data_IF_916308410507
#
_entry.id   IF_916308410507
#
_cell.length_a   1.000
_cell.length_b   1.000
_cell.length_c   1.000
_cell.angle_alpha   90.00
_cell.angle_beta   90.00
_cell.angle_gamma   90.00
#
_symmetry.space_group_name_H-M   'P 1'
#
loop_
_entity.id
_entity.type
_entity.pdbx_description
1 polymer ?
#
# COMPACT_ATOMS: atom_id res chain seq x y z
N UNK A 1 52.10 25.67 -2.21
CA UNK A 1 53.05 24.53 -1.65
C UNK A 1 51.64 23.67 -1.04
N UNK A 2 51.76 22.46 -2.14
CA UNK A 2 50.08 21.56 -1.85
C UNK A 2 50.37 20.35 -0.76
N UNK A 3 49.56 19.98 -0.18
CA UNK A 3 49.41 18.70 0.71
C UNK A 3 48.33 18.24 -0.30
N UNK A 4 49.11 16.87 -0.33
CA UNK A 4 48.11 15.75 -1.12
C UNK A 4 47.09 15.17 -0.06
N UNK A 5 46.02 14.74 -0.47
CA UNK A 5 45.13 14.20 0.65
C UNK A 5 45.36 12.43 0.53
N UNK A 6 45.15 12.08 1.38
CA UNK A 6 45.74 10.70 2.48
C UNK A 6 44.00 10.17 1.86
N UNK A 7 44.08 8.88 1.82
CA UNK A 7 43.57 8.10 0.89
C UNK A 7 43.25 7.28 2.46
N UNK A 8 42.34 7.30 3.38
CA UNK A 8 41.48 6.12 4.49
C UNK A 8 41.23 4.67 4.12
N UNK A 9 41.83 3.60 4.08
CA UNK A 9 41.59 2.20 4.14
C UNK A 9 39.52 1.83 4.19
N UNK A 10 39.24 1.04 3.73
CA UNK A 10 38.21 0.54 3.69
C UNK A 10 37.92 0.02 5.06
N UNK A 11 36.70 -0.03 5.55
CA UNK A 11 36.54 -0.93 6.97
C UNK A 11 36.39 -2.37 6.39
N UNK A 12 36.73 -3.36 7.30
CA UNK A 12 36.72 -4.79 6.98
C UNK A 12 35.40 -5.58 7.55
N UNK A 13 35.05 -6.58 6.19
CA UNK A 13 33.41 -7.09 6.03
C UNK A 13 34.09 -8.13 6.85
N UNK A 14 33.11 -8.36 8.33
CA UNK A 14 32.84 -9.56 8.81
C UNK A 14 32.73 -10.77 7.72
N UNK A 15 34.02 -12.06 7.66
CA UNK A 15 34.18 -13.19 7.26
C UNK A 15 32.84 -13.88 7.53
N UNK A 16 31.72 -14.73 7.42
CA UNK A 16 31.06 -15.82 7.12
C UNK A 16 31.60 -17.11 6.79
N UNK A 17 31.28 -17.82 7.65
CA UNK A 17 31.85 -19.41 7.70
C UNK A 17 31.33 -20.26 6.69
N UNK A 18 31.94 -20.61 5.70
CA UNK A 18 30.91 -21.20 3.86
C UNK A 18 31.44 -22.56 4.37
N UNK A 19 29.66 -22.98 4.21
CA UNK A 19 29.53 -24.61 3.96
C UNK A 19 29.70 -24.95 2.25
N UNK A 20 30.51 -25.18 2.35
CA UNK A 20 30.71 -26.03 0.67
C UNK A 20 29.72 -27.15 0.62
N UNK A 21 29.16 -27.66 -0.23
CA UNK A 21 28.75 -28.88 -0.96
C UNK A 21 28.83 -29.28 -2.20
N UNK A 22 29.47 -30.34 -2.66
CA UNK A 22 30.14 -30.41 -3.71
C UNK A 22 28.79 -31.11 -4.22
N UNK A 23 28.38 -31.04 -5.48
CA UNK A 23 27.53 -31.84 -6.18
C UNK A 23 28.72 -32.94 -7.21
N UNK A 24 28.22 -34.48 -7.45
CA UNK A 24 28.80 -34.76 -8.15
C UNK A 24 27.35 -35.58 -9.36
N UNK A 25 27.76 -35.40 -10.47
CA UNK A 25 27.06 -35.80 -11.48
C UNK A 25 27.45 -37.25 -11.57
N UNK A 26 26.76 -38.34 -11.71
CA UNK A 26 27.14 -39.81 -12.75
C UNK A 26 25.87 -40.79 -12.50
N UNK A 27 25.71 -40.83 -13.53
CA UNK A 27 24.39 -41.95 -14.11
C UNK A 27 24.79 -43.67 -14.01
N UNK A 28 24.00 -44.22 -14.08
CA UNK A 28 24.37 -45.78 -13.81
C UNK A 28 22.81 -46.09 -13.62
N UNK A 29 22.45 -47.76 -14.12
CA UNK A 29 21.45 -48.59 -14.74
C UNK A 29 21.41 -49.38 -13.49
N UNK A 30 20.24 -49.73 -13.06
CA UNK A 30 19.42 -50.88 -12.92
C UNK A 30 19.56 -51.91 -11.66
N UNK A 31 19.16 -53.08 -11.30
CA UNK A 31 17.90 -53.60 -11.11
C UNK A 31 17.30 -53.99 -9.67
N UNK A 32 15.67 -54.12 -9.56
CA UNK A 32 14.87 -55.60 -8.34
C UNK A 32 15.07 -55.53 -7.40
N UNK A 33 13.68 -55.74 -6.67
CA UNK A 33 13.75 -56.39 -5.45
C UNK A 33 14.00 -56.14 -4.13
N UNK A 34 12.95 -55.98 -3.61
CA UNK A 34 12.90 -56.03 -1.65
C UNK A 34 12.09 -55.41 -1.28
N UNK A 35 10.90 -56.54 -0.89
CA UNK A 35 9.51 -56.09 0.20
C UNK A 35 9.73 -56.49 1.81
N UNK A 36 8.50 -55.71 2.57
CA UNK A 36 8.35 -55.38 3.63
C UNK A 36 9.17 -55.56 4.96
N UNK A 37 9.10 -54.83 6.03
CA UNK A 37 9.10 -54.54 7.04
C UNK A 37 8.29 -53.59 8.22
N UNK A 38 7.31 -54.08 8.89
CA UNK A 38 6.74 -53.06 9.66
C UNK A 38 7.32 -53.04 11.41
N UNK A 39 7.95 -51.86 12.34
CA UNK A 39 7.86 -52.10 13.88
C UNK A 39 6.76 -50.76 13.89
N UNK A 40 5.71 -50.50 14.60
CA UNK A 40 5.46 -49.80 15.92
C UNK A 40 6.03 -51.07 17.06
N UNK A 41 5.64 -50.40 18.09
CA UNK A 41 5.41 -49.32 18.92
C UNK A 41 6.40 -49.32 20.01
N UNK A 42 6.84 -47.80 20.55
CA UNK A 42 6.94 -47.97 21.69
C UNK A 42 6.48 -46.58 22.58
N UNK A 43 6.00 -47.12 23.77
CA UNK A 43 5.43 -46.70 25.24
C UNK A 43 6.22 -46.13 26.10
N UNK A 44 5.85 -45.09 26.85
CA UNK A 44 6.09 -44.35 28.62
C UNK A 44 7.50 -43.94 28.30
N UNK A 45 7.44 -43.04 29.60
CA UNK A 45 8.34 -42.87 30.85
C UNK A 45 7.84 -40.99 31.18
N UNK A 46 6.98 -41.06 32.54
CA UNK A 46 7.04 -40.30 33.19
C UNK A 46 8.49 -40.49 34.05
N UNK A 47 8.69 -39.70 35.22
CA UNK A 47 7.90 -38.83 35.99
C UNK A 47 9.28 -37.41 37.12
N UNK A 48 8.05 -36.97 37.69
CA UNK A 48 8.84 -36.17 39.22
C UNK A 48 8.82 -34.47 38.28
N UNK A 49 7.90 -33.78 39.37
CA UNK A 49 7.86 -33.48 40.50
C UNK A 49 8.58 -32.17 41.34
N UNK A 50 8.11 -31.25 42.08
CA UNK A 50 8.35 -30.00 42.47
C UNK A 50 7.21 -29.16 42.19
N UNK A 51 7.11 -28.22 43.57
CA UNK A 51 6.57 -28.74 44.99
C UNK A 51 6.17 -27.38 45.29
N UNK A 52 4.76 -27.17 46.17
CA UNK A 52 4.25 -25.92 46.64
C UNK A 52 3.38 -24.97 46.15
N UNK A 53 1.83 -24.61 46.41
CA UNK A 53 1.60 -24.06 48.03
C UNK A 53 0.28 -24.20 47.64
N UNK A 54 -0.16 -24.58 48.99
CA UNK A 54 -1.59 -24.03 49.83
C UNK A 54 -3.01 -23.75 49.36
N UNK A 55 -4.15 -24.13 49.20
CA UNK A 55 -4.85 -24.80 49.97
C UNK A 55 -6.35 -24.23 50.17
N UNK A 56 -7.33 -24.70 49.94
CA UNK A 56 -8.72 -24.22 50.45
C UNK A 56 -9.34 -25.49 49.62
N UNK A 57 -10.24 -26.31 50.32
CA UNK A 57 -11.68 -26.98 49.99
C UNK A 57 -13.14 -26.16 49.57
N UNK A 58 -13.81 -26.37 48.11
CA UNK A 58 -15.30 -26.80 48.91
C UNK A 58 -15.48 -27.72 47.95
N UNK A 59 -16.68 -28.03 48.16
CA UNK A 59 -17.84 -29.27 48.34
C UNK A 59 -17.87 -30.23 47.57
N UNK A 60 -17.86 -31.42 47.10
CA UNK A 60 -18.64 -32.34 46.85
C UNK A 60 -19.88 -32.88 45.94
N UNK A 61 -20.18 -32.71 45.06
CA UNK A 61 -21.67 -33.26 44.67
C UNK A 61 -22.54 -32.08 43.72
N UNK A 62 -22.34 -32.36 42.20
CA UNK A 62 -23.32 -31.96 41.58
C UNK A 62 -23.22 -32.69 40.30
N UNK A 63 -24.02 -33.26 39.97
CA UNK A 63 -24.87 -34.28 38.65
C UNK A 63 -24.26 -33.38 37.09
N UNK A 64 -23.64 -34.45 36.44
CA UNK A 64 -23.37 -33.80 35.35
C UNK A 64 -24.50 -33.24 34.38
N UNK A 65 -24.24 -31.83 33.88
CA UNK A 65 -25.01 -31.53 33.10
C UNK A 65 -25.40 -32.12 31.68
N UNK A 66 -26.76 -32.29 30.84
CA UNK A 66 -26.68 -32.79 29.75
C UNK A 66 -25.70 -32.23 28.61
N UNK A 67 -25.64 -32.65 27.55
CA UNK A 67 -25.06 -32.08 26.46
C UNK A 67 -25.55 -31.18 25.71
N UNK A 68 -24.41 -29.81 25.69
CA UNK A 68 -24.93 -28.96 25.37
C UNK A 68 -24.65 -28.88 23.59
N UNK A 69 -26.12 -28.39 22.73
CA UNK A 69 -25.53 -28.42 21.36
C UNK A 69 -25.04 -27.12 21.19
N UNK A 70 -24.56 -26.62 19.60
CA UNK A 70 -23.88 -25.72 19.46
C UNK A 70 -24.52 -24.06 19.85
N UNK A 71 -23.91 -23.67 20.48
CA UNK A 71 -23.93 -21.93 20.69
C UNK A 71 -24.11 -21.27 19.27
N UNK A 72 -25.43 -20.95 18.92
CA UNK A 72 -25.37 -19.77 17.77
C UNK A 72 -24.68 -18.79 18.11
N UNK A 73 -23.88 -17.99 17.28
CA UNK A 73 -23.34 -16.84 17.63
C UNK A 73 -24.35 -15.47 17.79
N UNK A 74 -24.01 -14.78 18.69
CA UNK A 74 -24.98 -13.39 19.31
C UNK A 74 -25.01 -12.90 18.10
N UNK A 75 -26.51 -12.39 17.69
CA UNK A 75 -26.44 -11.48 16.84
C UNK A 75 -26.28 -10.56 16.60
N UNK A 76 -25.67 -9.91 15.49
CA UNK A 76 -25.41 -8.66 15.39
C UNK A 76 -25.86 -6.93 15.96
N UNK A 77 -25.50 -6.33 16.47
CA UNK A 77 -26.70 -5.11 17.45
C UNK A 77 -26.67 -4.55 16.24
N UNK A 78 -28.55 -4.25 16.33
CA UNK A 78 -29.30 -3.75 15.19
C UNK A 78 -28.87 -1.93 14.93
N UNK A 79 -28.11 -1.42 13.85
CA UNK A 79 -27.56 -0.52 13.73
C UNK A 79 -28.83 0.58 13.16
N UNK A 80 -29.37 1.56 13.95
CA UNK A 80 -30.51 2.44 13.80
C UNK A 80 -30.21 3.40 12.50
N UNK A 81 -29.91 2.43 11.10
CA UNK A 81 -29.68 3.37 9.98
C UNK A 81 -30.82 4.61 9.60
N UNK A 82 -31.92 4.71 10.06
CA UNK A 82 -32.66 5.78 10.17
C UNK A 82 -32.42 6.78 10.80
N UNK A 83 -31.44 6.40 11.82
CA UNK A 83 -30.94 8.42 12.60
C UNK A 83 -29.88 8.30 12.27
N UNK A 84 -29.10 7.45 11.83
CA UNK A 84 -27.75 7.97 10.99
C UNK A 84 -28.54 9.03 9.38
N UNK A 85 -29.18 8.58 8.82
CA UNK A 85 -29.73 9.15 7.78
C UNK A 85 -30.51 10.25 8.28
N UNK A 86 -31.40 10.41 9.15
CA UNK A 86 -31.76 11.57 9.85
C UNK A 86 -31.28 12.88 9.88
N UNK A 87 -29.67 12.67 10.42
CA UNK A 87 -28.51 13.24 10.50
C UNK A 87 -28.06 14.29 9.13
N UNK A 88 -27.74 12.98 8.35
CA UNK A 88 -27.06 13.73 7.23
C UNK A 88 -28.11 14.48 6.57
N UNK A 89 -29.25 14.13 6.41
CA UNK A 89 -30.41 14.94 5.56
C UNK A 89 -30.38 16.36 6.20
N UNK A 90 -30.23 16.62 7.67
CA UNK A 90 -30.65 17.82 8.62
C UNK A 90 -29.23 18.63 8.16
N UNK A 91 -28.30 18.09 8.64
CA UNK A 91 -26.55 18.58 7.69
C UNK A 91 -26.48 19.06 6.47
N UNK A 92 -27.08 18.75 5.28
CA UNK A 92 -27.22 18.79 4.41
C UNK A 92 -28.21 20.15 3.81
N UNK A 93 -29.14 20.25 4.72
CA UNK A 93 -30.15 21.17 4.84
C UNK A 93 -29.77 22.39 5.58
N UNK A 94 -29.05 22.14 6.44
CA UNK A 94 -28.25 23.50 7.04
C UNK A 94 -27.08 23.95 6.28
N UNK A 95 -26.49 23.31 5.77
CA UNK A 95 -25.34 23.73 4.99
C UNK A 95 -25.90 24.61 3.31
N UNK A 96 -26.60 23.90 3.00
CA UNK A 96 -27.57 24.72 1.79
C UNK A 96 -28.13 25.95 1.96
N UNK A 97 -28.86 25.87 3.08
CA UNK A 97 -29.51 26.68 3.76
C UNK A 97 -28.65 28.15 3.99
N UNK A 98 -27.84 27.95 4.76
CA UNK A 98 -26.20 28.87 5.02
C UNK A 98 -25.68 29.76 3.90
N UNK A 99 -25.21 28.67 2.88
CA UNK A 99 -25.18 29.17 1.62
C UNK A 99 -25.70 30.10 1.04
N UNK A 100 -27.26 29.89 0.81
CA UNK A 100 -28.01 30.41 0.00
C UNK A 100 -28.47 32.00 1.29
N UNK A 101 -28.30 31.50 2.30
CA UNK A 101 -28.39 33.01 3.18
C UNK A 101 -27.42 34.26 3.34
N UNK A 102 -26.11 33.29 2.75
CA UNK A 102 -25.05 34.16 2.79
C UNK A 102 -24.63 35.07 1.03
N UNK A 103 -25.15 34.01 0.28
CA UNK A 103 -25.11 35.07 -1.24
C UNK A 103 -26.29 35.77 -1.52
N UNK A 104 -27.71 35.36 -1.31
CA UNK A 104 -28.37 36.84 -0.90
C UNK A 104 -27.96 38.10 -0.47
N UNK A 105 -27.12 38.17 1.27
CA UNK A 105 -26.42 38.48 2.07
C UNK A 105 -25.83 39.54 1.25
N UNK A 106 -25.09 38.78 0.41
CA UNK A 106 -23.57 39.94 -0.73
C UNK A 106 -23.91 39.77 -1.77
N UNK A 107 -24.86 39.60 -1.90
CA UNK A 107 -25.67 40.30 -3.70
C UNK A 107 -26.52 41.24 -3.45
N UNK A 108 -26.46 41.92 -2.20
CA UNK A 108 -27.34 43.04 -1.95
C UNK A 108 -26.65 44.16 -2.32
N UNK A 109 -25.53 44.38 -2.72
CA UNK A 109 -24.36 45.55 -2.82
C UNK A 109 -23.75 45.63 -4.31
N UNK A 110 -23.94 45.14 -4.99
CA UNK A 110 -23.06 45.19 -6.59
C UNK A 110 -23.97 46.09 -7.74
N UNK A 111 -23.84 47.08 -7.40
CA UNK A 111 -24.18 48.73 -8.39
C UNK A 111 -23.26 48.68 -9.43
N UNK A 112 -23.07 48.80 -10.15
CA UNK A 112 -22.25 49.20 -11.65
C UNK A 112 -20.77 49.30 -11.75
N UNK A 113 -19.88 48.60 -11.95
CA UNK A 113 -19.84 49.49 -13.04
C UNK A 113 -19.02 48.69 -14.62
N UNK A 114 -19.52 48.66 -15.25
CA UNK A 114 -19.00 48.28 -17.08
C UNK A 114 -17.47 49.30 -17.36
N UNK A 115 -16.87 48.14 -17.78
CA UNK A 115 -16.45 48.53 -18.30
C UNK A 115 -15.00 47.29 -19.47
N UNK A 116 -15.81 47.67 -20.60
CA UNK A 116 -15.18 46.97 -22.12
C UNK A 116 -13.20 46.83 -22.18
N UNK A 117 -12.59 45.96 -22.20
CA UNK A 117 -10.90 46.15 -22.33
C UNK A 117 -10.82 45.23 -23.37
N UNK A 118 -11.03 45.48 -24.83
CA UNK A 118 -10.49 45.10 -26.16
C UNK A 118 -8.72 45.09 -26.94
N UNK A 119 -9.03 44.18 -27.13
CA UNK A 119 -7.72 43.95 -27.89
C UNK A 119 -6.33 44.17 -27.39
N UNK A 120 -5.03 43.32 -27.57
CA UNK A 120 -4.42 43.44 -29.41
C UNK A 120 -3.34 41.92 -29.13
N UNK A 121 -3.25 41.46 -30.46
CA UNK A 121 -2.47 40.83 -31.23
C UNK A 121 -0.83 41.07 -31.12
N UNK A 122 0.25 40.55 -30.90
CA UNK A 122 1.70 41.10 -31.42
C UNK A 122 2.14 39.33 -30.70
N UNK A 123 2.51 38.49 -32.34
CA UNK A 123 3.45 37.99 -32.57
C UNK A 123 5.49 39.11 -32.64
N UNK A 124 5.94 38.38 -32.22
CA UNK A 124 6.88 39.13 -32.70
C UNK A 124 8.64 37.62 -32.04
N UNK A 125 9.18 37.02 -33.19
CA UNK A 125 10.68 36.79 -32.97
C UNK A 125 11.33 37.50 -32.63
N UNK A 126 12.12 37.25 -31.93
CA UNK A 126 13.79 37.60 -32.14
C UNK A 126 14.58 36.88 -31.04
N UNK A 127 15.26 36.46 -32.15
CA UNK A 127 16.66 35.66 -31.69
C UNK A 127 18.19 36.88 -31.31
N UNK A 128 18.63 35.63 -30.06
CA UNK A 128 20.06 36.33 -30.12
C UNK A 128 20.59 36.39 -29.24
N UNK A 129 21.28 35.33 -28.08
CA UNK A 129 22.82 35.76 -27.33
C UNK A 129 23.06 36.07 -25.76
N UNK A 130 23.62 35.44 -24.67
CA UNK A 130 24.41 35.22 -24.61
C UNK A 130 24.92 35.73 -23.14
N UNK A 131 25.07 34.54 -22.15
CA UNK A 131 26.32 34.61 -21.18
C UNK A 131 25.93 35.79 -19.91
N UNK A 132 25.34 34.85 -18.89
CA UNK A 132 25.64 35.21 -17.52
C UNK A 132 25.60 33.84 -16.87
N UNK A 133 26.96 33.22 -16.82
CA UNK A 133 26.46 31.94 -15.74
C UNK A 133 27.22 32.90 -14.24
N UNK A 134 25.97 32.79 -13.45
CA UNK A 134 26.44 33.10 -12.53
C UNK A 134 26.22 31.24 -11.79
N UNK A 135 27.32 30.85 -11.49
CA UNK A 135 27.65 30.06 -10.53
C UNK A 135 27.60 29.89 -9.63
N UNK A 136 26.18 30.01 -8.92
CA UNK A 136 25.77 29.84 -7.74
C UNK A 136 26.01 28.41 -7.59
N UNK A 137 27.33 28.37 -6.26
CA UNK A 137 27.59 27.09 -5.62
C UNK A 137 26.57 26.62 -4.73
N UNK A 138 25.88 25.54 -5.33
CA UNK A 138 25.06 25.07 -4.19
C UNK A 138 25.78 24.80 -2.86
N UNK A 139 25.07 25.81 -2.18
CA UNK A 139 25.87 25.51 -0.50
C UNK A 139 25.03 23.84 -0.03
N UNK A 140 26.70 23.60 0.22
CA UNK A 140 26.53 21.89 0.81
C UNK A 140 25.94 21.71 2.19
N UNK A 141 25.41 22.78 2.96
CA UNK A 141 24.90 22.87 3.77
C UNK A 141 23.36 22.55 4.51
N UNK A 142 22.79 21.90 3.22
CA UNK A 142 21.32 21.25 3.88
C UNK A 142 20.86 20.07 3.46
N UNK A 143 22.37 19.24 3.35
CA UNK A 143 22.22 17.81 3.51
C UNK A 143 22.30 17.13 4.75
N UNK A 144 21.84 15.96 5.09
CA UNK A 144 21.46 15.20 6.00
C UNK A 144 20.48 15.91 7.37
N UNK A 145 19.42 16.24 6.78
CA UNK A 145 18.21 15.05 7.55
C UNK A 145 18.48 13.52 6.70
N UNK A 146 18.83 13.09 7.65
CA UNK A 146 18.85 11.68 7.02
C UNK A 146 17.61 10.91 5.84
N UNK A 147 18.10 10.95 4.74
CA UNK A 147 17.08 10.29 3.68
C UNK A 147 16.92 9.23 4.61
N UNK A 148 15.70 9.04 4.44
CA UNK A 148 14.79 7.72 4.62
C UNK A 148 14.38 6.73 3.76
N UNK A 149 14.90 7.09 2.67
CA UNK A 149 14.66 6.12 1.19
C UNK A 149 15.29 5.19 1.80
N UNK A 150 15.03 4.02 0.93
CA UNK A 150 15.56 2.62 1.30
C UNK A 150 15.28 2.06 2.76
N UNK A 151 14.54 2.82 3.62
CA UNK A 151 13.76 2.45 4.86
C UNK A 151 12.56 2.06 4.50
N UNK A 152 11.74 1.27 5.41
CA UNK A 152 10.89 0.25 5.45
C UNK A 152 10.12 1.26 6.56
N UNK A 153 8.43 0.42 5.93
CA UNK A 153 7.63 1.06 6.69
C UNK A 153 6.45 -0.06 7.00
N UNK A 154 5.77 -0.43 7.99
CA UNK A 154 4.94 -1.33 8.46
C UNK A 154 3.53 -1.43 7.40
N UNK A 155 2.60 -1.99 7.29
CA UNK A 155 1.76 -2.32 6.76
C UNK A 155 1.04 -1.00 6.53
N UNK A 156 0.48 -0.38 7.79
CA UNK A 156 0.18 0.61 7.91
C UNK A 156 0.76 1.41 8.63
N UNK A 157 1.74 2.40 8.05
CA UNK A 157 2.29 3.70 8.32
C UNK A 157 2.16 4.62 9.19
N UNK A 158 2.56 4.84 10.68
CA UNK A 158 2.29 5.26 11.04
C UNK A 158 3.27 6.68 11.43
N UNK A 159 2.55 7.63 11.88
CA UNK A 159 3.76 8.67 12.21
C UNK A 159 4.22 8.41 13.75
N UNK A 160 5.18 9.19 13.54
CA UNK A 160 6.43 9.02 14.52
C UNK A 160 5.82 9.61 15.90
N UNK A 161 5.52 8.66 17.36
CA UNK A 161 5.08 9.35 18.85
C UNK A 161 5.88 10.75 19.23
N UNK A 162 6.87 11.23 18.70
CA UNK A 162 7.62 12.44 18.84
C UNK A 162 7.80 13.20 18.29
N UNK A 163 6.86 13.55 17.05
CA UNK A 163 7.16 14.91 16.14
C UNK A 163 5.82 15.23 15.89
N UNK A 164 5.21 16.30 16.43
CA UNK A 164 4.03 17.09 15.16
C UNK A 164 5.44 17.67 14.00
N UNK A 165 5.09 17.17 13.01
CA UNK A 165 5.79 17.40 11.56
C UNK A 165 7.40 16.60 11.07
N UNK A 166 7.70 15.63 11.79
CA UNK A 166 9.04 15.40 11.58
C UNK A 166 8.95 13.52 11.02
N UNK A 167 7.75 13.15 10.48
CA UNK A 167 7.91 12.27 9.47
C UNK A 167 7.05 10.66 9.94
N UNK A 168 7.49 9.73 9.24
CA UNK A 168 6.67 8.52 9.42
C UNK A 168 7.64 7.42 10.87
N UNK A 169 7.12 6.47 11.55
CA UNK A 169 7.74 5.39 12.28
C UNK A 169 8.13 4.69 11.34
N UNK A 170 9.75 4.60 10.89
CA UNK A 170 10.39 3.74 10.33
C UNK A 170 11.15 2.46 11.30
N UNK A 171 11.12 1.81 10.03
CA UNK A 171 11.52 0.55 10.39
C UNK A 171 12.82 -0.46 9.82
N UNK A 172 13.53 -0.78 9.65
CA UNK A 172 14.56 -2.14 8.77
C UNK A 172 13.92 -2.68 8.22
N UNK A 173 14.17 -2.58 6.85
CA UNK A 173 13.66 -3.69 5.87
C UNK A 173 13.95 -4.91 6.20
N UNK A 174 14.90 -5.69 7.23
CA UNK A 174 14.67 -7.05 7.46
C UNK A 174 13.65 -6.91 8.65
N UNK A 175 13.09 -6.16 9.14
CA UNK A 175 12.01 -6.84 9.87
C UNK A 175 11.12 -7.44 9.71
N UNK A 176 10.57 -8.47 10.39
CA UNK A 176 8.78 -9.14 9.66
C UNK A 176 7.93 -8.77 9.28
N UNK A 177 7.82 -7.29 10.05
CA UNK A 177 6.64 -6.49 9.87
C UNK A 177 6.72 -4.99 8.53
N UNK A 178 8.01 -5.18 8.18
CA UNK A 178 8.19 -4.45 6.90
C UNK A 178 7.91 -5.16 5.34
N UNK A 179 7.27 -3.62 5.46
CA UNK A 179 5.61 -3.87 4.22
C UNK A 179 6.03 -3.10 2.82
N UNK A 180 6.67 -1.96 3.71
CA UNK A 180 6.43 -1.14 2.52
C UNK A 180 7.96 -0.49 2.37
N UNK A 181 8.95 -0.18 1.22
CA UNK A 181 9.98 0.19 0.95
C UNK A 181 10.12 2.00 0.78
N UNK A 182 10.44 2.72 1.62
CA UNK A 182 10.57 4.23 0.86
C UNK A 182 11.36 4.37 -0.24
N UNK A 183 11.07 4.48 -1.82
CA UNK A 183 11.79 4.72 -3.01
C UNK A 183 11.92 6.47 -3.20
N UNK A 184 11.43 7.41 -2.39
CA UNK A 184 11.46 8.62 -2.85
C UNK A 184 10.96 9.42 -1.56
N UNK A 185 11.37 10.62 -1.30
CA UNK A 185 10.47 11.50 -0.16
C UNK A 185 11.20 12.88 -0.78
N UNK A 186 10.13 13.62 -0.07
CA UNK A 186 10.40 15.12 0.07
C UNK A 186 9.61 15.79 1.07
N UNK A 187 10.57 17.04 1.65
CA UNK A 187 9.96 17.35 2.54
C UNK A 187 9.61 19.20 2.21
N UNK A 188 9.79 19.40 0.52
CA UNK A 188 9.44 20.42 0.51
C UNK A 188 8.26 20.27 -0.87
N UNK A 189 7.31 20.39 0.38
CA UNK A 189 6.13 20.26 -0.63
C UNK A 189 4.25 20.80 0.52
N UNK A 190 5.71 21.80 0.87
CA UNK A 190 4.09 22.72 2.21
C UNK A 190 3.40 23.53 1.76
N UNK A 191 3.24 23.97 0.23
CA UNK A 191 2.65 24.46 -0.66
C UNK A 191 1.48 23.15 -1.72
N UNK A 192 1.24 22.29 -1.01
CA UNK A 192 0.40 21.07 -1.62
C UNK A 192 -0.26 21.03 -0.66
N UNK A 193 -1.57 21.67 -1.08
CA UNK A 193 -3.12 21.39 -0.64
C UNK A 193 -3.47 19.53 -0.01
N UNK A 194 -4.38 19.93 1.17
CA UNK A 194 -5.07 18.72 1.40
C UNK A 194 -6.64 19.32 1.71
N UNK A 195 -7.55 18.56 1.11
CA UNK A 195 -8.61 18.68 1.70
C UNK A 195 -9.42 18.24 3.43
N UNK A 196 -10.70 18.90 3.34
CA UNK A 196 -11.14 18.83 4.81
C UNK A 196 -11.10 17.25 5.93
N UNK A 197 -10.84 16.25 4.57
CA UNK A 197 -10.57 15.01 5.27
C UNK A 197 -9.40 14.58 5.00
N UNK A 198 -8.32 15.28 4.64
CA UNK A 198 -7.38 14.92 4.49
C UNK A 198 -6.53 14.37 2.91
N UNK A 199 -7.54 14.50 2.16
CA UNK A 199 -6.97 13.74 0.81
C UNK A 199 -6.83 14.61 -0.04
N UNK A 200 -5.21 14.55 -1.18
CA UNK A 200 -5.01 15.57 -1.75
C UNK A 200 -5.74 15.80 -2.98
N UNK A 201 -5.66 17.39 -3.28
CA UNK A 201 -6.82 18.12 -4.09
C UNK A 201 -5.71 18.08 -5.57
N UNK A 202 -4.30 17.90 -5.56
CA UNK A 202 -3.61 18.19 -6.74
C UNK A 202 -3.01 16.84 -6.24
N UNK A 203 -2.31 16.28 -7.79
CA UNK A 203 -1.28 15.07 -7.78
C UNK A 203 -0.31 15.92 -8.34
N UNK A 204 0.07 16.86 -8.81
CA UNK A 204 1.32 17.14 -9.31
C UNK A 204 2.42 17.32 -9.10
N UNK A 205 2.76 17.43 -7.50
CA UNK A 205 3.93 17.07 -6.91
C UNK A 205 4.19 15.73 -6.54
N UNK A 206 3.32 14.87 -6.10
CA UNK A 206 3.62 13.07 -5.86
C UNK A 206 3.90 12.39 -7.51
N UNK A 207 3.15 13.05 -8.54
CA UNK A 207 3.67 12.40 -9.68
C UNK A 207 5.46 13.21 -10.32
N UNK A 208 5.65 14.23 -9.71
CA UNK A 208 7.11 14.91 -9.79
C UNK A 208 7.54 14.43 -9.44
N UNK A 209 7.72 13.66 -8.00
CA UNK A 209 8.48 13.19 -7.08
C UNK A 209 8.69 11.86 -7.50
N UNK A 210 7.91 10.93 -7.68
CA UNK A 210 7.38 9.76 -7.95
C UNK A 210 7.73 8.93 -9.14
N UNK A 211 7.08 9.45 -10.24
CA UNK A 211 6.86 9.75 -11.56
C UNK A 211 5.27 9.77 -12.13
N UNK A 212 5.43 9.95 -13.17
CA UNK A 212 3.80 9.97 -13.56
C UNK A 212 2.90 8.63 -13.59
N UNK A 213 4.12 7.41 -13.71
CA UNK A 213 3.29 6.10 -13.61
C UNK A 213 3.28 5.43 -12.16
N UNK A 214 3.56 6.19 -11.32
CA UNK A 214 4.34 5.38 -9.87
C UNK A 214 2.40 5.05 -9.25
N UNK A 215 1.50 5.63 -9.16
CA UNK A 215 0.00 5.32 -8.65
C UNK A 215 -0.35 3.99 -9.90
N UNK A 216 0.11 3.92 -11.00
CA UNK A 216 -0.66 3.08 -11.92
C UNK A 216 0.04 1.83 -11.79
N UNK A 217 -1.40 0.83 -11.19
CA UNK A 217 -1.13 -0.33 -11.46
C UNK A 217 -1.04 -1.41 -12.76
N UNK A 218 0.15 -1.89 -12.62
CA UNK A 218 0.08 -2.93 -13.62
C UNK A 218 0.00 -4.17 -13.72
N UNK A 219 -0.47 -4.94 -13.97
CA UNK A 219 -0.43 -6.56 -13.91
C UNK A 219 0.97 -6.98 -13.19
N UNK A 220 1.64 -8.17 -12.30
CA UNK A 220 2.61 -8.64 -12.41
C UNK A 220 3.57 -7.34 -11.60
N UNK A 221 3.76 -6.08 -11.27
CA UNK A 221 4.12 -5.01 -10.66
C UNK A 221 3.72 -5.54 -8.90
N UNK A 222 4.63 -5.26 -8.19
CA UNK A 222 4.15 -4.79 -6.59
C UNK A 222 3.46 -3.80 -6.47
N UNK A 223 2.83 -3.47 -6.24
CA UNK A 223 1.87 -2.14 -5.07
C UNK A 223 2.74 -1.55 -5.32
N UNK A 224 2.51 -0.21 -5.44
CA UNK A 224 3.40 1.38 -5.83
C UNK A 224 2.28 2.27 -4.98
N UNK A 225 2.43 3.05 -4.04
CA UNK A 225 1.59 3.83 -3.70
C UNK A 225 2.60 5.24 -3.29
N UNK A 226 1.79 6.37 -3.02
CA UNK A 226 2.34 7.53 -2.20
C UNK A 226 2.19 7.65 -0.62
N UNK A 227 2.44 7.84 0.45
CA UNK A 227 2.07 8.16 1.31
C UNK A 227 2.59 9.98 2.22
N UNK A 228 1.89 10.36 3.09
CA UNK A 228 1.87 11.61 3.14
C UNK A 228 1.56 12.41 4.35
N UNK A 229 2.63 12.73 5.30
CA UNK A 229 1.87 13.20 6.63
C UNK A 229 1.72 15.19 6.23
N UNK A 230 0.20 15.22 6.71
CA UNK A 230 -0.01 16.74 6.66
C UNK A 230 -0.34 17.35 7.48
N UNK A 231 -0.33 18.76 7.94
CA UNK A 231 -1.00 19.20 9.05
C UNK A 231 -1.41 21.11 8.36
N UNK A 232 -2.07 21.21 9.07
CA UNK A 232 -2.81 23.02 9.01
C UNK A 232 -3.56 22.76 7.50
N UNK A 233 -3.74 22.01 7.07
CA UNK A 233 -4.29 22.01 5.31
C UNK A 233 -3.91 21.85 4.50
N UNK A 234 -1.84 21.24 4.46
CA UNK A 234 -0.76 21.20 3.49
C UNK A 234 0.12 20.02 3.86
N UNK A 235 0.91 19.54 2.77
CA UNK A 235 1.70 18.60 3.09
C UNK A 235 3.13 18.78 4.35
N UNK A 236 3.03 17.73 5.11
CA UNK A 236 4.74 18.15 5.69
C UNK A 236 5.47 17.44 5.23
N UNK A 237 5.23 16.10 4.56
CA UNK A 237 6.29 15.30 3.86
C UNK A 237 5.52 15.04 2.85
N UNK A 238 6.35 14.16 2.41
CA UNK A 238 5.77 13.24 0.77
C UNK A 238 6.74 11.87 0.51
N UNK A 239 6.29 11.40 0.51
CA UNK A 239 6.63 9.49 0.42
C UNK A 239 6.71 8.71 -0.48
N UNK A 240 7.44 8.23 -1.82
CA UNK A 240 7.37 7.24 -2.71
C UNK A 240 7.55 5.47 -2.12
N UNK A 241 6.43 4.62 -1.54
CA UNK A 241 6.67 3.41 -0.83
C UNK A 241 6.61 2.57 -2.64
N UNK A 242 6.87 1.56 -2.12
CA UNK A 242 7.08 0.45 -2.75
C UNK A 242 7.01 -0.85 -1.98
N UNK A 243 5.64 -1.94 -2.21
CA UNK A 243 5.51 -3.11 -1.50
C UNK A 243 6.59 -3.82 -1.31
N UNK A 244 7.17 -4.48 -0.31
CA UNK A 244 8.26 -5.83 -0.24
C UNK A 244 8.46 -6.72 -1.10
N UNK A 245 6.80 -7.00 -1.84
CA UNK A 245 6.35 -8.35 -1.96
C UNK A 245 6.70 -9.65 -0.76
N UNK A 246 6.24 -9.01 0.53
CA UNK A 246 5.96 -9.87 1.91
C UNK A 246 5.02 -9.78 1.49
N UNK A 247 3.92 -10.84 2.30
CA UNK A 247 2.57 -10.93 2.34
C UNK A 247 2.50 -10.22 4.23
N UNK A 248 1.38 -9.99 3.90
CA UNK A 248 0.64 -9.28 4.95
C UNK A 248 0.68 -9.91 6.21
N UNK A 249 1.65 -9.69 6.90
CA UNK A 249 1.58 -10.41 8.70
C UNK A 249 0.23 -10.68 8.76
N UNK A 250 -0.86 -9.74 9.01
CA UNK A 250 -2.56 -10.19 9.36
C UNK A 250 -2.88 -11.04 8.60
N UNK A 251 -2.33 -10.90 7.41
CA UNK A 251 -3.10 -12.00 6.44
C UNK A 251 -1.94 -13.01 5.28
N UNK A 252 -1.46 -14.38 6.16
CA UNK A 252 0.09 -14.51 5.00
C UNK A 252 -0.48 -15.00 3.73
N UNK A 253 -1.44 -15.45 3.42
CA UNK A 253 -1.81 -15.73 1.88
C UNK A 253 -2.12 -14.86 1.40
N UNK A 254 -1.62 -13.24 1.97
CA UNK A 254 -2.25 -12.18 0.67
C UNK A 254 -0.57 -11.47 0.44
N UNK A 255 -0.41 -11.48 -0.87
CA UNK A 255 0.92 -10.38 -1.47
C UNK A 255 0.64 -9.37 -2.15
N UNK A 256 1.45 -8.55 -2.21
CA UNK A 256 0.71 -7.20 -2.83
C UNK A 256 1.60 -6.82 -4.03
N UNK A 257 1.17 -7.60 -4.52
CA UNK A 257 1.16 -8.33 -6.45
C UNK A 257 -0.18 -7.47 -6.93
N UNK A 258 -0.40 -6.89 -8.16
CA UNK A 258 -1.38 -6.60 -8.81
C UNK A 258 -1.62 -8.62 -9.75
N UNK A 259 -2.75 -9.10 -9.42
CA UNK A 259 -2.94 -10.26 -10.32
C UNK A 259 -2.57 -9.92 -12.02
N UNK A 260 -1.78 -11.07 -12.14
CA UNK A 260 -1.40 -11.19 -13.65
C UNK A 260 -1.33 -12.78 -13.94
N UNK A 261 -1.75 -12.99 -15.62
CA UNK A 261 -1.26 -14.35 -15.97
C UNK A 261 -1.07 -15.65 -15.63
N UNK A 262 -2.39 -16.48 -15.03
CA UNK A 262 -1.58 -17.89 -14.06
C UNK A 262 -1.54 -17.23 -12.57
N UNK A 263 -1.81 -16.23 -11.97
CA UNK A 263 -2.01 -15.95 -10.52
C UNK A 263 -3.40 -16.00 -10.30
N UNK A 264 -3.34 -16.57 -8.85
CA UNK A 264 -5.06 -16.79 -8.08
C UNK A 264 -4.98 -15.62 -7.21
N UNK A 265 -6.62 -15.11 -7.44
CA UNK A 265 -6.80 -14.39 -6.34
C UNK A 265 -8.18 -14.53 -5.71
N UNK A 266 -9.21 -13.39 -4.48
CA UNK A 266 -10.37 -13.45 -4.63
C UNK A 266 -11.17 -11.89 -4.60
N UNK A 267 -12.32 -12.20 -4.41
CA UNK A 267 -12.76 -10.54 -4.57
C UNK A 267 -12.98 -9.66 -3.50
N UNK A 268 -11.99 -8.95 -3.31
CA UNK A 268 -11.56 -7.86 -2.12
C UNK A 268 -11.71 -6.99 -2.41
N UNK A 269 -11.32 -5.09 -1.78
CA UNK A 269 -11.47 -3.86 -2.44
C UNK A 269 -9.58 -3.34 -2.48
N UNK A 270 -9.15 -4.61 -2.52
CA UNK A 270 -7.65 -4.51 -2.85
C UNK A 270 -7.19 -6.00 -3.74
N UNK A 271 -6.00 -5.25 -5.04
CA UNK A 271 -5.63 -6.60 -5.24
C UNK A 271 -4.83 -7.33 -5.19
N UNK A 272 -5.01 -8.57 -4.35
CA UNK A 272 -3.81 -9.61 -3.34
C UNK A 272 -4.23 -10.52 -4.48
N UNK A 273 -2.47 -11.23 -4.56
CA UNK A 273 -2.05 -12.43 -5.01
C UNK A 273 -2.34 -13.22 -4.14
N UNK A 274 -2.56 -14.72 -4.14
CA UNK A 274 -2.24 -15.66 -3.64
C UNK A 274 -2.01 -16.58 -3.81
N UNK A 275 -2.02 -17.65 -3.24
CA UNK A 275 -1.21 -19.20 -3.28
C UNK A 275 -2.26 -20.17 -4.02
N UNK A 276 -2.69 -20.33 -5.68
CA UNK A 276 -3.89 -20.86 -6.45
C UNK A 276 -3.92 -22.63 -5.38
N UNK A 277 -2.97 -22.81 -4.46
CA UNK A 277 -3.83 -23.54 -3.56
C UNK A 277 -4.49 -23.54 -2.29
N UNK A 278 -4.40 -22.45 -2.30
CA UNK A 278 -5.44 -21.44 -0.52
C UNK A 278 -6.76 -22.00 -0.98
N UNK A 279 -7.28 -22.02 -0.30
CA UNK A 279 -9.35 -21.98 -0.04
C UNK A 279 -9.78 -20.88 0.38
N UNK A 280 -8.95 -19.71 -0.19
CA UNK A 280 -9.28 -18.21 -0.18
C UNK A 280 -9.71 -18.14 -1.71
N UNK A 281 -8.96 -18.61 -2.57
CA UNK A 281 -8.77 -18.24 -4.09
C UNK A 281 -10.24 -18.68 -4.79
N UNK A 282 -10.67 -17.18 -5.15
CA UNK A 282 -12.23 -17.35 -6.04
C UNK A 282 -11.96 -17.38 -7.71
N UNK A 283 -10.86 -16.82 -8.13
CA UNK A 283 -10.23 -16.80 -9.41
C UNK A 283 -9.01 -16.88 -10.25
N UNK A 284 -8.94 -17.82 -11.50
CA UNK A 284 -7.84 -17.79 -11.94
C UNK A 284 -7.38 -16.32 -13.05
N UNK A 285 -6.50 -16.03 -13.21
CA UNK A 285 -5.96 -15.09 -14.06
C UNK A 285 -5.65 -15.49 -15.89
N UNK A 286 -6.73 -15.85 -16.30
CA UNK A 286 -6.25 -16.58 -18.16
C UNK A 286 -5.51 -15.66 -19.10
N UNK A 287 -6.07 -14.31 -18.34
CA UNK A 287 -4.86 -13.44 -19.56
C UNK A 287 -5.09 -11.71 -18.91
N UNK A 288 -4.78 -10.80 -19.39
CA UNK A 288 -4.50 -9.46 -19.45
C UNK A 288 -4.77 -8.55 -20.62
N UNK A 289 -5.01 -7.22 -20.19
CA UNK A 289 -5.02 -6.36 -21.05
C UNK A 289 -5.03 -5.36 -20.47
N UNK A 290 -3.75 -5.00 -20.92
CA UNK A 290 -2.57 -3.54 -20.79
C UNK A 290 -3.28 -2.53 -20.95
N UNK A 291 -3.41 -0.93 -20.75
CA UNK A 291 -3.85 0.41 -21.37
C UNK A 291 -2.69 0.56 -21.46
N UNK A 292 -2.32 1.26 -22.94
CA UNK A 292 -1.17 2.44 -23.47
C UNK A 292 -1.39 3.65 -22.67
N UNK A 293 -2.61 4.11 -22.18
CA UNK A 293 -2.85 5.35 -21.14
C UNK A 293 -3.86 4.80 -20.43
N UNK A 294 -3.85 4.98 -19.22
CA UNK A 294 -5.03 4.99 -18.19
C UNK A 294 -6.35 5.71 -18.74
N UNK A 295 -7.40 5.51 -18.36
CA UNK A 295 -8.54 6.24 -19.02
C UNK A 295 -9.74 5.57 -17.97
N UNK A 296 -10.38 6.95 -18.41
CA UNK A 296 -11.98 6.11 -17.18
C UNK A 296 -12.48 5.86 -18.00
N UNK A 297 -12.97 4.61 -18.20
CA UNK A 297 -14.23 3.33 -18.87
C UNK A 297 -15.74 2.97 -18.38
N UNK A 298 -16.63 2.91 -19.34
CA UNK A 298 -17.69 2.31 -18.19
C UNK A 298 -17.52 1.19 -18.59
N UNK A 299 -18.08 0.64 -17.69
CA UNK A 299 -18.44 -0.91 -17.45
C UNK A 299 -18.47 -1.73 -18.89
N UNK A 300 -19.51 -0.98 -19.85
CA UNK A 300 -19.79 -1.39 -21.37
C UNK A 300 -19.07 -1.43 -22.07
N UNK A 301 -17.41 -0.37 -21.79
CA UNK A 301 -16.97 -0.03 -22.22
C UNK A 301 -15.49 -1.04 -22.30
N UNK A 302 -15.38 -1.78 -20.74
CA UNK A 302 -14.60 -2.10 -20.33
C UNK A 302 -14.97 -3.72 -20.79
N UNK A 303 -16.08 -4.23 -20.79
CA UNK A 303 -16.47 -5.28 -21.68
C UNK A 303 -15.70 -5.60 -22.83
N UNK A 304 -15.94 -4.28 -23.40
CA UNK A 304 -15.60 -4.57 -25.24
C UNK A 304 -14.13 -4.81 -25.75
N UNK A 305 -13.08 -4.46 -23.91
CA UNK A 305 -11.85 -3.87 -24.31
C UNK A 305 -11.22 -5.15 -23.58
N UNK A 306 -12.27 -6.49 -23.05
CA UNK A 306 -11.41 -7.72 -22.32
C UNK A 306 -11.71 -8.66 -22.97
N UNK A 307 -10.55 -8.69 -23.95
CA UNK A 307 -10.43 -9.46 -24.86
C UNK A 307 -9.15 -10.49 -25.03
N UNK A 308 -8.74 -11.07 -23.51
CA UNK A 308 -7.79 -11.32 -22.84
C UNK A 308 -8.54 -12.81 -22.84
N UNK A 309 -9.68 -13.23 -22.60
CA UNK A 309 -10.59 -14.37 -22.51
C UNK A 309 -11.23 -14.65 -21.39
N UNK A 310 -11.48 -16.14 -20.42
CA UNK A 310 -11.71 -16.18 -18.87
C UNK A 310 -13.90 -16.22 -19.60
N UNK A 311 -14.36 -16.16 -18.58
CA UNK A 311 -15.40 -15.94 -18.13
C UNK A 311 -15.88 -15.21 -16.89
N UNK A 312 -15.33 -14.08 -16.72
CA UNK A 312 -15.25 -13.23 -16.33
C UNK A 312 -14.35 -11.97 -16.62
N UNK A 313 -14.69 -10.63 -16.38
CA UNK A 313 -13.09 -9.75 -16.80
C UNK A 313 -13.27 -8.91 -14.99
N UNK A 314 -12.53 -7.91 -14.71
CA UNK A 314 -12.00 -7.32 -13.58
C UNK A 314 -11.46 -5.94 -14.56
N UNK A 315 -11.84 -4.32 -14.10
CA UNK A 315 -10.85 -3.44 -14.36
C UNK A 315 -9.75 -2.84 -13.26
N UNK A 316 -8.58 -3.12 -13.57
CA UNK A 316 -7.61 -2.56 -12.51
C UNK A 316 -7.40 -1.11 -12.23
N UNK A 317 -7.95 -0.21 -11.90
CA UNK A 317 -7.84 1.33 -11.67
C UNK A 317 -7.06 1.53 -10.51
N UNK A 318 -6.66 2.94 -10.80
CA UNK A 318 -5.47 3.89 -9.93
C UNK A 318 -6.39 4.34 -9.32
N UNK A 319 -5.50 5.39 -8.73
CA UNK A 319 -6.19 6.32 -7.62
C UNK A 319 -6.93 7.90 -8.23
N UNK A 320 -6.89 7.79 -9.67
CA UNK A 320 -8.24 8.68 -10.19
C UNK A 320 -8.81 7.63 -11.12
N UNK A 321 -9.34 6.70 -10.50
CA UNK A 321 -10.29 5.74 -11.26
C UNK A 321 -10.50 5.58 -12.64
N UNK A 322 -9.26 5.86 -12.91
CA UNK A 322 -8.75 5.43 -14.57
C UNK A 322 -7.96 3.87 -14.32
N UNK A 323 -8.99 2.98 -15.63
CA UNK A 323 -8.87 1.80 -15.79
C UNK A 323 -7.32 1.57 -16.54
N UNK A 324 -6.20 0.92 -15.84
CA UNK A 324 -4.68 0.74 -16.43
C UNK A 324 -4.13 -0.40 -16.87
N UNK A 325 -5.24 -1.80 -16.89
CA UNK A 325 -5.60 -2.76 -17.18
C UNK A 325 -6.64 -3.34 -16.62
N UNK A 326 -7.32 -4.47 -17.26
CA UNK A 326 -8.32 -5.52 -17.47
C UNK A 326 -7.62 -7.20 -17.40
N UNK A 327 -8.21 -7.69 -16.17
CA UNK A 327 -7.82 -8.98 -15.32
C UNK A 327 -8.99 -9.74 -16.11
N UNK A 328 -8.86 -11.12 -17.21
CA UNK A 328 -9.93 -12.08 -16.98
C UNK A 328 -9.42 -13.66 -16.79
N UNK A 329 -10.48 -13.69 -15.96
CA UNK A 329 -10.77 -14.94 -15.17
C UNK A 329 -11.53 -16.36 -15.73
N UNK A 330 -11.29 -16.94 -14.85
CA UNK A 330 -12.24 -18.15 -14.61
C UNK A 330 -12.71 -18.64 -12.79
N UNK A 331 -13.25 -19.12 -12.48
CA UNK A 331 -13.78 -19.79 -11.35
C UNK A 331 -12.51 -20.84 -11.27
N UNK A 332 -11.92 -20.44 -9.78
CA UNK A 332 -10.25 -21.49 -9.84
C UNK A 332 -11.12 -23.07 -9.49
#
# INVERSE_FOLDING_TARGET
MTVPPNYGQPPEQPQTPGFGFQSPYNGGQSPYGGQPQSQQPQYGSAPQFAAGQSGGQPPYGAEPPPYGGPVLPPEPPKRNYALIGGIIVGALVLVLGGVLLVAVNLSGNRDQDDQAGEETTSEEEASASEEASASEEPTEEEQQAGSEVGMCLPYEPAIADGGYGDGLELIECSDATAFWEITGQSYDVTDVPVDSDGYLTDYTRPKELCGEDWAVLNPGDLWRNWHYVYSDGTLDSLYCIQATGIADPAEPANTPYIPDTGDCFYSSDSWWTTDCSSDLVEYEVVGTVLMDTPAVMSDDEAAAEATCGGEWYWEVTDSEDRTSAILCGNDA
#
